data_IF_628084797132
#
_entry.id   IF_628084797132
#
_cell.length_a   1.000
_cell.length_b   1.000
_cell.length_c   1.000
_cell.angle_alpha   90.00
_cell.angle_beta   90.00
_cell.angle_gamma   90.00
#
_symmetry.space_group_name_H-M   'P 1'
#
loop_
_entity.id
_entity.type
_entity.pdbx_description
1 polymer ?
#
# COMPACT_ATOMS: atom_id res chain seq x y z
N UNK A 1 15.21 15.13 3.30
CA UNK A 1 14.42 14.27 4.00
C UNK A 1 13.62 13.57 3.09
N UNK A 2 13.32 12.07 3.36
CA UNK A 2 12.66 10.91 2.90
C UNK A 2 11.09 10.93 2.70
N UNK A 3 9.98 11.06 1.90
CA UNK A 3 8.85 11.43 2.25
C UNK A 3 8.10 9.97 1.08
N UNK A 4 7.07 9.68 2.08
CA UNK A 4 6.26 8.63 2.18
C UNK A 4 4.87 8.75 2.12
N UNK A 5 3.94 8.14 0.99
CA UNK A 5 2.56 8.20 0.84
C UNK A 5 2.23 7.06 1.64
N UNK A 6 0.71 7.40 1.95
CA UNK A 6 -0.21 6.36 3.55
C UNK A 6 -1.44 6.56 2.83
N UNK A 7 -1.72 5.86 1.36
CA UNK A 7 -2.87 6.20 0.85
C UNK A 7 -4.06 5.01 1.77
N UNK A 8 -5.51 5.26 2.16
CA UNK A 8 -6.11 4.51 2.70
C UNK A 8 -7.72 4.67 2.22
N UNK A 9 -8.50 4.11 2.44
CA UNK A 9 -9.95 3.63 2.19
C UNK A 9 -10.68 5.32 2.46
N UNK A 10 -11.18 5.70 1.36
CA UNK A 10 -12.36 6.82 1.60
C UNK A 10 -13.32 6.92 2.53
N UNK A 11 -12.24 6.72 4.16
CA UNK A 11 -13.21 6.95 5.49
C UNK A 11 -12.99 7.13 6.15
N UNK A 12 -12.75 8.78 6.22
CA UNK A 12 -12.42 9.71 7.08
C UNK A 12 -13.15 9.57 8.61
N UNK A 13 -14.67 9.03 8.53
CA UNK A 13 -15.18 9.14 10.24
C UNK A 13 -14.33 7.93 10.47
N UNK A 14 -14.13 6.68 9.83
CA UNK A 14 -13.57 5.17 10.57
C UNK A 14 -11.98 5.40 10.58
N UNK A 15 -11.27 6.69 9.82
CA UNK A 15 -9.72 6.92 9.81
C UNK A 15 -8.93 5.95 9.13
N UNK A 16 -9.68 5.52 8.20
CA UNK A 16 -9.57 4.23 6.95
C UNK A 16 -9.26 2.96 7.46
N UNK A 17 -9.62 3.02 9.09
CA UNK A 17 -9.58 1.32 9.48
C UNK A 17 -10.28 0.40 9.65
N UNK A 18 -11.78 0.54 8.87
CA UNK A 18 -12.56 -0.10 8.94
C UNK A 18 -12.80 -0.56 7.25
N UNK A 19 -12.99 -1.82 7.79
CA UNK A 19 -13.14 -2.88 5.97
C UNK A 19 -14.18 -1.92 5.00
N UNK A 20 -13.28 -2.18 4.20
CA UNK A 20 -14.71 -1.82 2.83
C UNK A 20 -14.15 -2.29 1.25
N UNK A 21 -15.93 -2.55 1.13
CA UNK A 21 -15.57 -3.72 -0.75
C UNK A 21 -15.20 -2.65 -1.67
N UNK A 22 -14.32 -3.16 -2.20
CA UNK A 22 -14.26 -2.04 -2.93
C UNK A 22 -13.27 -2.86 -4.14
N UNK A 23 -13.63 -2.35 -5.70
CA UNK A 23 -12.85 -3.07 -6.67
C UNK A 23 -11.34 -2.77 -7.25
N UNK A 24 -11.23 -3.66 -7.80
CA UNK A 24 -9.29 -3.43 -7.96
C UNK A 24 -9.00 -2.26 -8.78
N UNK A 25 -10.12 -1.90 -9.27
CA UNK A 25 -10.24 -0.24 -10.47
C UNK A 25 -10.49 0.63 -9.10
N UNK A 26 -11.34 0.47 -8.02
CA UNK A 26 -11.39 1.39 -7.67
C UNK A 26 -9.71 1.63 -6.46
N UNK A 27 -9.61 0.77 -6.00
CA UNK A 27 -8.30 -0.16 -5.52
C UNK A 27 -7.27 1.37 -5.78
N UNK A 28 -6.81 0.95 -7.45
CA UNK A 28 -6.18 1.63 -8.26
C UNK A 28 -6.19 3.54 -8.59
N UNK A 29 -7.56 3.48 -8.19
CA UNK A 29 -8.18 5.09 -8.71
C UNK A 29 -7.63 5.69 -7.37
N UNK A 30 -8.42 5.31 -6.09
CA UNK A 30 -8.02 5.49 -4.98
C UNK A 30 -6.82 5.68 -4.64
N UNK A 31 -5.73 5.25 -4.58
CA UNK A 31 -4.39 5.20 -3.92
C UNK A 31 -3.64 5.94 -5.33
N UNK A 32 -3.97 6.05 -6.22
CA UNK A 32 -3.61 7.44 -7.81
C UNK A 32 -3.82 8.33 -7.54
N UNK A 33 -5.02 8.67 -6.69
CA UNK A 33 -5.66 9.74 -6.24
C UNK A 33 -4.55 10.45 -5.36
N UNK A 34 -4.74 9.85 -4.29
CA UNK A 34 -4.04 10.22 -3.18
C UNK A 34 -2.68 10.47 -3.32
N UNK A 35 -1.86 9.62 -3.91
CA UNK A 35 -0.42 9.69 -3.94
C UNK A 35 -0.09 10.81 -5.35
N UNK A 36 -0.39 11.11 -5.91
CA UNK A 36 -0.89 12.22 -7.04
C UNK A 36 -0.99 13.63 -6.05
N UNK A 37 -2.20 13.60 -5.31
CA UNK A 37 -2.36 15.08 -4.62
C UNK A 37 -1.16 15.55 -3.78
N UNK A 38 -0.25 13.81 -2.84
CA UNK A 38 0.89 13.97 -2.41
C UNK A 38 1.67 14.62 -3.20
N UNK A 39 2.08 14.32 -4.45
CA UNK A 39 3.07 14.11 -5.01
C UNK A 39 3.45 16.01 -5.55
N UNK A 40 1.53 16.42 -5.96
CA UNK A 40 2.13 17.74 -6.36
C UNK A 40 2.84 18.46 -5.19
N UNK A 41 2.09 18.71 -3.92
CA UNK A 41 2.98 19.54 -2.68
C UNK A 41 4.26 18.63 -2.40
N UNK A 42 4.95 17.26 -2.95
CA UNK A 42 6.22 17.20 -2.72
C UNK A 42 7.10 18.03 -3.67
N UNK A 43 6.52 17.59 -5.14
CA UNK A 43 7.18 18.96 -6.06
C UNK A 43 7.38 20.11 -6.29
N UNK A 44 6.10 20.92 -5.74
CA UNK A 44 6.28 21.96 -4.90
C UNK A 44 7.65 22.55 -4.57
N UNK A 45 8.06 21.93 -3.09
CA UNK A 45 8.65 21.48 -2.09
C UNK A 45 10.04 21.15 -2.75
N UNK A 46 10.16 20.92 -3.84
CA UNK A 46 11.44 20.42 -4.75
C UNK A 46 11.62 18.93 -3.48
N UNK A 47 10.56 18.45 -3.23
CA UNK A 47 10.79 16.89 -2.67
C UNK A 47 10.22 15.79 -3.90
N UNK A 48 10.65 14.66 -3.72
CA UNK A 48 10.48 13.41 -4.19
C UNK A 48 9.54 12.56 -3.41
N UNK A 49 8.42 11.49 -3.79
CA UNK A 49 8.32 10.24 -2.84
C UNK A 49 8.77 9.51 -3.47
N UNK A 50 9.34 9.18 -1.55
CA UNK A 50 9.95 7.98 -1.63
C UNK A 50 9.60 6.50 -1.93
N UNK A 51 8.54 5.98 -1.05
CA UNK A 51 7.42 5.02 -0.96
C UNK A 51 6.38 5.26 -1.18
N UNK A 52 5.53 3.44 -0.65
CA UNK A 52 4.01 3.92 -0.45
C UNK A 52 3.55 3.17 0.55
N UNK A 53 3.10 3.21 1.60
CA UNK A 53 2.76 2.43 2.32
C UNK A 53 1.22 2.55 2.65
N UNK A 54 0.12 1.62 2.10
CA UNK A 54 -1.15 1.68 2.45
C UNK A 54 -1.35 1.53 3.96
N UNK A 55 -2.01 2.26 4.10
CA UNK A 55 -2.93 2.58 5.73
C UNK A 55 -3.79 1.93 5.79
N UNK A 56 -3.69 1.27 7.38
CA UNK A 56 -5.12 0.17 7.70
C UNK A 56 -5.61 -0.72 7.58
N UNK A 57 -6.98 -0.36 6.99
CA UNK A 57 -7.79 -1.45 6.58
C UNK A 57 -7.05 -2.00 5.12
N UNK A 58 -6.76 -0.71 4.03
CA UNK A 58 -6.61 -1.14 2.94
C UNK A 58 -5.11 -2.25 3.16
N UNK A 59 -4.17 -1.90 3.81
CA UNK A 59 -3.23 -2.78 4.02
C UNK A 59 -3.20 -3.83 4.61
N UNK A 60 -4.10 -4.41 5.49
CA UNK A 60 -4.58 -5.58 6.19
C UNK A 60 -5.39 -6.50 4.83
N UNK A 61 -6.65 -5.72 3.99
CA UNK A 61 -6.84 -6.19 2.98
C UNK A 61 -6.05 -6.88 2.04
N UNK A 62 -5.41 -5.68 1.75
CA UNK A 62 -4.49 -6.30 0.10
C UNK A 62 -3.61 -6.64 0.39
N UNK A 63 -3.05 -7.00 1.98
CA UNK A 63 -2.23 -8.40 2.32
C UNK A 63 -2.55 -9.89 1.64
N UNK A 64 -4.22 -9.90 1.66
CA UNK A 64 -4.52 -11.32 1.43
C UNK A 64 -5.31 -11.16 0.45
N UNK A 65 -5.51 -9.72 -0.33
CA UNK A 65 -6.87 -10.05 -1.76
C UNK A 65 -5.82 -9.60 -2.86
N UNK A 66 -5.71 -10.12 -3.97
CA UNK A 66 -4.77 -9.97 -4.49
C UNK A 66 -5.19 -9.15 -5.66
N UNK A 67 -6.41 -9.37 -6.16
CA UNK A 67 -7.08 -7.46 -6.88
C UNK A 67 -6.24 -6.51 -6.10
N UNK A 68 -6.84 -6.50 -4.59
CA UNK A 68 -6.59 -5.12 -4.51
C UNK A 68 -5.23 -4.83 -4.65
N UNK A 69 -4.46 -5.75 -4.11
CA UNK A 69 -2.98 -5.42 -4.48
C UNK A 69 -2.23 -4.97 -5.53
N UNK A 70 -2.90 -5.84 -6.60
CA UNK A 70 -2.56 -5.36 -8.08
C UNK A 70 -3.08 -4.20 -8.06
N UNK A 71 -4.43 -3.73 -7.80
CA UNK A 71 -5.04 -2.39 -7.90
C UNK A 71 -3.54 -1.25 -7.37
N UNK A 72 -3.35 -1.31 -6.48
CA UNK A 72 -2.26 -0.30 -5.17
C UNK A 72 -1.22 -0.19 -6.37
N UNK A 73 -0.30 -1.83 -6.81
CA UNK A 73 0.99 -1.96 -7.18
C UNK A 73 0.71 -1.51 -9.05
N UNK A 74 -0.31 -1.38 -9.51
CA UNK A 74 -0.72 -0.83 -10.90
C UNK A 74 -0.69 0.94 -10.42
N UNK A 75 -1.09 1.49 -9.81
CA UNK A 75 -1.68 2.77 -9.26
C UNK A 75 -0.05 3.48 -9.35
N UNK A 76 0.62 2.96 -8.44
CA UNK A 76 2.25 2.88 -7.99
C UNK A 76 2.72 3.40 -9.56
N UNK A 77 3.13 2.20 -9.86
CA UNK A 77 3.93 1.92 -11.33
C UNK A 77 3.63 3.10 -12.19
N UNK A 78 2.17 3.20 -12.56
CA UNK A 78 1.72 4.26 -13.15
C UNK A 78 2.43 5.74 -13.14
N UNK A 79 2.26 6.01 -11.94
CA UNK A 79 2.86 7.17 -11.51
C UNK A 79 4.02 7.10 -11.38
N UNK A 80 4.63 7.05 -10.78
CA UNK A 80 6.03 6.29 -10.54
C UNK A 80 7.15 5.39 -10.55
N UNK A 81 7.41 4.65 -11.58
CA UNK A 81 7.93 3.35 -11.53
C UNK A 81 9.09 2.73 -10.65
N UNK A 82 9.80 4.18 -10.06
CA UNK A 82 10.97 4.52 -9.27
C UNK A 82 10.45 4.38 -7.86
N UNK A 83 8.96 4.45 -7.27
CA UNK A 83 8.26 4.36 -6.10
C UNK A 83 8.80 3.08 -5.33
N UNK A 84 9.12 2.92 -3.96
CA UNK A 84 8.99 1.59 -3.09
C UNK A 84 8.25 1.62 -2.42
N UNK A 85 7.09 0.01 -3.04
CA UNK A 85 6.12 -0.35 -2.37
C UNK A 85 6.62 -1.00 -0.76
N UNK A 86 6.15 -0.50 0.81
CA UNK A 86 6.20 -1.46 1.64
C UNK A 86 5.27 -1.96 1.88
N UNK A 87 5.38 -3.03 1.74
CA UNK A 87 4.13 -4.26 2.26
C UNK A 87 4.50 -4.90 3.10
N UNK A 88 3.41 -5.99 3.83
CA UNK A 88 4.25 -6.85 4.58
C UNK A 88 4.17 -8.40 4.05
N UNK A 89 5.63 -8.54 4.73
CA UNK A 89 6.34 -9.75 4.14
C UNK A 89 5.64 -11.05 4.24
N UNK A 90 5.58 -11.51 2.82
CA UNK A 90 4.90 -12.62 2.26
C UNK A 90 3.65 -12.46 1.96
N UNK A 91 3.06 -11.66 1.55
CA UNK A 91 2.03 -10.95 1.20
C UNK A 91 1.08 -10.78 -0.51
N UNK A 92 0.34 -10.66 -0.47
CA UNK A 92 -0.55 -10.51 -1.95
C UNK A 92 0.14 -9.27 -2.29
N UNK A 93 0.48 -8.22 -1.81
CA UNK A 93 1.06 -7.02 -2.44
C UNK A 93 2.71 -6.64 -2.44
N UNK A 94 3.39 -7.55 -2.12
CA UNK A 94 4.84 -8.38 -2.22
C UNK A 94 4.87 -9.03 -3.54
N UNK A 95 4.01 -10.26 -3.87
CA UNK A 95 3.68 -11.40 -5.29
C UNK A 95 3.22 -9.90 -6.15
N UNK A 96 2.56 -9.40 -5.86
CA UNK A 96 1.68 -8.34 -7.13
C UNK A 96 2.97 -7.40 -7.14
N UNK A 97 3.80 -6.81 -7.05
CA UNK A 97 4.81 -5.85 -6.95
C UNK A 97 5.94 -6.94 -7.87
N UNK A 98 6.37 -8.02 -7.52
CA UNK A 98 7.44 -8.45 -8.43
C UNK A 98 6.53 -9.11 -9.84
N UNK A 99 5.54 -9.14 -9.74
CA UNK A 99 4.50 -9.80 -11.42
C UNK A 99 5.11 -8.41 -11.76
N UNK A 100 4.34 -7.22 -11.58
CA UNK A 100 4.88 -6.30 -11.99
C UNK A 100 6.16 -5.84 -12.75
N UNK A 101 6.79 -6.11 -11.70
CA UNK A 101 8.17 -5.34 -11.32
C UNK A 101 8.45 -4.06 -10.81
N UNK A 102 7.67 -3.73 -9.72
CA UNK A 102 7.26 -2.56 -9.11
C UNK A 102 8.91 -3.21 -7.75
N UNK A 103 9.34 -1.86 -7.42
CA UNK A 103 10.08 -2.02 -6.43
C UNK A 103 9.34 -2.15 -5.23
N UNK A 104 9.91 -2.94 -3.82
CA UNK A 104 9.37 -2.90 -2.99
C UNK A 104 10.43 -3.30 -1.44
N UNK A 105 9.88 -3.44 -0.10
CA UNK A 105 10.65 -3.65 0.71
C UNK A 105 9.48 -4.55 1.44
N UNK A 106 9.93 -5.51 2.27
CA UNK A 106 9.24 -6.01 3.01
C UNK A 106 9.07 -5.49 4.81
N UNK A 107 7.76 -5.12 5.09
CA UNK A 107 8.05 -5.11 6.84
C UNK A 107 7.33 -6.26 7.36
N UNK A 108 8.01 -6.49 8.43
CA UNK A 108 8.43 -7.45 9.28
C UNK A 108 7.57 -6.71 10.35
N UNK A 109 6.88 -7.10 11.82
CA UNK A 109 7.00 -6.91 12.95
C UNK A 109 7.21 -7.25 13.91
N UNK A 110 8.24 -7.34 14.81
CA UNK A 110 8.75 -8.09 15.35
C UNK A 110 8.47 -8.30 16.76
N UNK A 111 6.74 -7.18 17.22
CA UNK A 111 5.99 -7.81 18.05
C UNK A 111 4.88 -8.60 18.08
N UNK A 112 4.99 -9.21 16.68
CA UNK A 112 3.80 -9.89 16.62
C UNK A 112 4.23 -10.99 15.96
N UNK A 113 3.45 -12.08 16.11
CA UNK A 113 3.40 -13.72 15.41
C UNK A 113 2.84 -13.97 14.25
N UNK A 114 3.80 -14.12 13.78
CA UNK A 114 3.32 -15.04 11.75
C UNK A 114 2.50 -16.38 11.60
N UNK A 115 1.65 -16.84 11.03
CA UNK A 115 1.42 -18.10 10.68
C UNK A 115 2.91 -18.34 9.57
N UNK A 116 2.46 -19.98 9.28
CA UNK A 116 2.79 -20.27 7.94
C UNK A 116 3.32 -19.51 6.74
N UNK A 117 2.41 -18.83 6.68
CA UNK A 117 2.16 -18.12 5.07
C UNK A 117 2.34 -16.96 5.72
N UNK A 118 2.97 -16.15 6.59
CA UNK A 118 3.82 -14.63 6.89
C UNK A 118 2.82 -13.94 7.02
N UNK A 119 1.39 -14.39 7.67
CA UNK A 119 0.51 -13.29 8.12
C UNK A 119 0.35 -13.37 9.60
N UNK A 120 0.60 -12.12 10.08
CA UNK A 120 0.02 -12.46 11.71
C UNK A 120 -1.10 -12.38 11.97
N UNK A 121 -1.07 -12.71 13.53
CA UNK A 121 -2.41 -13.36 14.10
C UNK A 121 -2.02 -12.60 15.42
N UNK A 122 -3.54 -12.55 16.48
CA UNK A 122 -3.72 -11.97 17.53
C UNK A 122 -3.17 -13.20 18.27
N UNK A 123 -2.60 -12.18 19.40
CA UNK A 123 -2.31 -13.40 20.36
C UNK A 123 -3.75 -13.22 21.63
N UNK A 124 -4.19 -14.06 21.83
CA UNK A 124 -5.42 -14.73 22.46
C UNK A 124 -5.35 -14.16 24.15
#
# INVERSE_FOLDING_TARGET
>A
MKIGAHPGFLDLIGFGRREMKITKQEAKDYTKYQLGALMAFASSNGCNIQHVKPHGALYNMAAKDKELAMGICEAIYEVDKDIILLGLYNSEMINSAKEIGLRFANEVFADRAYDNNGFWFQEV
#
